data_IF_842021810468
#
_entry.id   IF_842021810468
#
_cell.length_a   1.000
_cell.length_b   1.000
_cell.length_c   1.000
_cell.angle_alpha   90.00
_cell.angle_beta   90.00
_cell.angle_gamma   90.00
#
_symmetry.space_group_name_H-M   'P 1'
#
loop_
_entity.id
_entity.type
_entity.pdbx_description
1 polymer ?
#
# COMPACT_ATOMS: atom_id res chain seq x y z
N UNK A 1 -68.80 -44.43 -0.27
CA UNK A 1 -68.18 -43.45 -1.61
C UNK A 1 -67.82 -42.35 -1.43
N UNK A 2 -66.83 -41.94 -1.88
CA UNK A 2 -66.01 -40.86 -2.44
C UNK A 2 -66.32 -39.37 -1.34
N UNK A 3 -65.15 -38.87 -1.21
CA UNK A 3 -64.55 -37.53 -1.72
C UNK A 3 -64.95 -36.56 -1.43
N UNK A 4 -64.34 -35.29 -1.42
CA UNK A 4 -62.40 -35.00 -0.95
C UNK A 4 -62.04 -33.49 -0.46
N UNK A 5 -61.19 -33.27 0.12
CA UNK A 5 -59.94 -33.17 0.03
C UNK A 5 -59.86 -31.86 -1.05
N UNK A 6 -59.94 -30.64 -0.39
CA UNK A 6 -59.71 -29.83 -0.51
C UNK A 6 -58.99 -28.52 1.02
N UNK A 7 -58.33 -29.05 1.92
CA UNK A 7 -58.37 -28.53 2.90
C UNK A 7 -56.59 -29.06 3.57
N UNK A 8 -55.86 -28.30 2.50
CA UNK A 8 -54.30 -28.47 3.09
C UNK A 8 -53.31 -27.69 2.05
N UNK A 9 -53.63 -26.82 1.25
CA UNK A 9 -52.53 -27.07 0.33
C UNK A 9 -52.05 -25.71 0.46
N UNK A 10 -52.26 -24.79 1.50
CA UNK A 10 -51.68 -23.06 1.94
C UNK A 10 -50.86 -22.78 2.83
N UNK A 11 -50.51 -24.20 3.17
CA UNK A 11 -49.76 -24.00 4.57
C UNK A 11 -48.23 -24.29 4.68
N UNK A 12 -47.89 -24.43 3.24
CA UNK A 12 -46.26 -25.14 2.76
C UNK A 12 -45.50 -23.98 2.06
N UNK A 13 -45.96 -22.65 1.91
CA UNK A 13 -45.07 -21.98 0.83
C UNK A 13 -44.73 -20.83 2.31
N UNK A 14 -45.25 -20.55 3.56
CA UNK A 14 -44.53 -20.06 4.51
C UNK A 14 -43.44 -20.08 5.38
N UNK A 15 -42.70 -21.58 5.30
CA UNK A 15 -41.53 -21.61 5.77
C UNK A 15 -40.35 -21.98 5.29
N UNK A 16 -39.58 -21.27 4.49
CA UNK A 16 -38.31 -21.11 3.55
C UNK A 16 -38.05 -19.95 3.74
N UNK A 17 -38.37 -18.63 4.76
CA UNK A 17 -37.76 -17.48 5.07
C UNK A 17 -37.12 -17.69 6.31
N UNK A 18 -36.63 -18.80 6.79
CA UNK A 18 -35.70 -18.19 8.79
C UNK A 18 -34.61 -19.38 8.55
N UNK A 19 -34.23 -20.10 7.32
CA UNK A 19 -33.04 -20.63 6.70
C UNK A 19 -31.42 -19.58 5.85
N UNK A 20 -32.19 -18.40 5.66
CA UNK A 20 -30.75 -17.69 5.77
C UNK A 20 -29.98 -17.73 6.45
N UNK A 21 -29.10 -19.10 7.01
CA UNK A 21 -28.37 -18.90 7.91
C UNK A 21 -27.50 -18.10 7.73
N UNK A 22 -26.79 -17.55 9.22
CA UNK A 22 -26.07 -16.39 9.47
C UNK A 22 -24.27 -17.41 8.33
N UNK A 23 -24.36 -16.70 7.05
CA UNK A 23 -23.10 -17.00 6.81
C UNK A 23 -21.91 -16.12 7.39
N UNK A 24 -20.93 -16.28 8.71
CA UNK A 24 -19.93 -16.04 8.94
C UNK A 24 -19.72 -15.05 7.86
N UNK A 25 -19.82 -13.74 8.17
CA UNK A 25 -19.07 -12.26 7.21
C UNK A 25 -17.46 -12.82 7.11
N UNK A 26 -16.72 -13.47 6.41
CA UNK A 26 -15.52 -13.71 6.43
C UNK A 26 -15.19 -11.91 6.29
N UNK A 27 -14.99 -11.57 7.52
CA UNK A 27 -14.37 -10.75 7.41
C UNK A 27 -12.75 -10.43 6.98
N UNK A 28 -12.81 -9.71 5.79
CA UNK A 28 -11.51 -9.41 5.41
C UNK A 28 -10.61 -9.64 6.02
N UNK A 29 -9.31 -10.01 6.29
CA UNK A 29 -8.02 -10.02 7.51
C UNK A 29 -7.32 -9.04 7.16
N UNK A 30 -7.58 -8.24 8.06
CA UNK A 30 -7.26 -6.69 8.54
C UNK A 30 -5.73 -6.47 8.12
N UNK A 31 -5.59 -5.69 7.44
CA UNK A 31 -4.50 -5.08 6.95
C UNK A 31 -3.55 -4.16 7.27
N UNK A 32 -2.60 -4.01 7.31
CA UNK A 32 -1.75 -2.93 8.32
C UNK A 32 -0.49 -2.48 7.19
N UNK A 33 -1.67 -1.13 6.86
CA UNK A 33 -0.63 0.14 5.64
C UNK A 33 0.38 0.41 6.51
N UNK A 34 2.01 0.23 6.13
CA UNK A 34 2.96 0.92 6.41
C UNK A 34 3.85 1.59 5.65
N UNK A 35 3.72 2.92 6.04
CA UNK A 35 5.01 4.06 5.08
C UNK A 35 6.16 4.21 5.46
N UNK A 36 7.18 3.75 4.46
CA UNK A 36 8.85 4.14 4.88
C UNK A 36 9.57 4.94 4.24
N UNK A 37 10.23 5.75 4.55
CA UNK A 37 10.55 6.76 3.88
C UNK A 37 12.49 6.66 4.04
N UNK A 38 13.00 6.28 2.93
CA UNK A 38 14.62 6.23 2.37
C UNK A 38 15.08 7.20 1.99
N UNK A 39 16.38 7.36 2.37
CA UNK A 39 17.43 8.11 1.37
C UNK A 39 17.42 8.16 0.24
N UNK A 40 17.50 8.57 -1.04
CA UNK A 40 17.76 8.47 -2.14
C UNK A 40 19.09 8.01 -1.97
N UNK A 41 20.33 8.48 -0.92
CA UNK A 41 21.80 7.90 -1.48
C UNK A 41 21.25 5.85 -1.01
N UNK A 42 20.57 5.77 -0.28
CA UNK A 42 20.34 4.24 -0.04
C UNK A 42 20.55 3.62 -1.14
N UNK A 43 19.57 4.30 -1.80
CA UNK A 43 19.02 3.43 -3.32
C UNK A 43 19.49 3.81 -4.48
N UNK A 44 21.06 4.07 -4.51
CA UNK A 44 22.20 5.01 -5.40
C UNK A 44 21.21 5.90 -6.39
N UNK A 45 20.91 6.88 -5.79
CA UNK A 45 20.57 7.99 -6.10
C UNK A 45 18.34 8.08 -6.47
N UNK A 46 18.81 9.12 -7.23
CA UNK A 46 17.10 9.69 -7.50
C UNK A 46 17.00 9.51 -9.05
N UNK A 47 15.74 9.16 -9.91
CA UNK A 47 15.78 8.31 -11.10
C UNK A 47 15.20 9.99 -11.83
N UNK A 48 15.32 11.18 -11.16
CA UNK A 48 15.17 12.06 -11.58
C UNK A 48 16.49 13.05 -12.55
N UNK A 49 16.23 13.47 -13.75
CA UNK A 49 17.41 14.07 -14.38
C UNK A 49 17.70 15.36 -13.58
N UNK A 50 18.41 16.22 -13.74
CA UNK A 50 19.79 17.59 -13.60
C UNK A 50 18.07 17.88 -13.80
N UNK A 51 17.53 18.59 -15.36
CA UNK A 51 16.71 19.45 -15.76
C UNK A 51 15.45 19.05 -15.13
N UNK A 52 15.08 17.93 -14.71
CA UNK A 52 13.35 18.20 -14.15
C UNK A 52 13.68 18.38 -12.94
N UNK A 53 14.73 18.34 -11.97
CA UNK A 53 14.81 18.78 -10.70
C UNK A 53 14.79 20.16 -10.63
N UNK A 54 15.77 20.98 -11.45
CA UNK A 54 15.60 22.02 -11.71
C UNK A 54 14.37 23.14 -11.86
N UNK A 55 13.77 22.58 -13.03
CA UNK A 55 12.51 23.18 -13.51
C UNK A 55 11.65 22.95 -12.40
N UNK A 56 11.44 22.05 -11.37
CA UNK A 56 10.81 21.77 -10.30
C UNK A 56 10.97 23.21 -8.89
N UNK A 57 12.74 22.86 -8.83
CA UNK A 57 13.10 23.78 -8.00
C UNK A 57 12.85 25.25 -8.59
N UNK A 58 12.91 25.57 -9.64
CA UNK A 58 12.32 27.17 -10.55
C UNK A 58 11.08 27.14 -10.22
N UNK A 59 9.92 26.78 -10.64
CA UNK A 59 8.49 26.48 -10.43
C UNK A 59 8.36 27.28 -8.85
N UNK A 60 8.99 25.72 -7.87
CA UNK A 60 8.32 25.86 -6.46
C UNK A 60 9.16 27.67 -5.85
N UNK A 61 10.35 28.05 -6.39
CA UNK A 61 10.90 29.26 -5.74
C UNK A 61 9.80 30.54 -6.54
N UNK A 62 9.55 30.53 -8.10
CA UNK A 62 8.58 31.44 -8.49
C UNK A 62 7.17 31.71 -8.04
N UNK A 63 6.62 30.58 -8.08
CA UNK A 63 5.10 30.07 -7.65
C UNK A 63 5.39 30.20 -5.83
N UNK A 64 6.54 30.18 -5.24
CA UNK A 64 6.25 30.33 -3.44
C UNK A 64 5.68 29.28 -3.10
N UNK A 65 5.55 28.05 -3.75
CA UNK A 65 4.84 26.82 -3.11
C UNK A 65 5.55 25.84 -2.94
N UNK A 66 4.95 24.44 -2.34
CA UNK A 66 5.68 23.41 -1.98
C UNK A 66 5.37 22.43 -3.75
N UNK A 67 6.65 22.47 -4.31
CA UNK A 67 6.28 21.19 -5.51
C UNK A 67 7.38 19.84 -5.29
N UNK A 68 6.36 19.20 -5.65
CA UNK A 68 6.97 17.76 -5.81
C UNK A 68 6.72 16.91 -7.21
N UNK A 69 7.82 16.32 -7.34
CA UNK A 69 8.13 15.22 -8.81
C UNK A 69 8.35 13.56 -8.02
N UNK A 70 7.13 13.30 -8.45
CA UNK A 70 7.20 12.01 -8.06
C UNK A 70 7.27 10.86 -9.00
N UNK A 71 7.58 9.83 -9.35
CA UNK A 71 8.13 8.68 -10.16
C UNK A 71 8.29 7.59 -9.19
N UNK A 72 7.10 6.45 -9.93
CA UNK A 72 7.07 5.11 -9.52
C UNK A 72 8.24 4.12 -9.95
N UNK A 73 8.77 3.71 -8.96
CA UNK A 73 10.13 2.83 -9.15
C UNK A 73 9.32 1.26 -9.07
N UNK A 74 9.73 0.72 -10.07
CA UNK A 74 9.94 -0.90 -10.17
C UNK A 74 10.85 -1.14 -9.23
N UNK A 75 10.17 -2.38 -8.60
CA UNK A 75 10.50 -3.12 -7.36
C UNK A 75 10.37 -4.65 -7.63
N UNK A 76 11.39 -5.07 -7.17
CA UNK A 76 11.45 -6.61 -6.98
C UNK A 76 11.54 -7.21 -4.98
N UNK A 77 10.59 -7.92 -4.38
CA UNK A 77 10.62 -8.23 -3.14
C UNK A 77 10.82 -9.69 -3.29
N UNK A 78 11.80 -9.88 -2.31
CA UNK A 78 11.68 -11.26 -1.81
C UNK A 78 11.26 -11.32 -0.37
N UNK A 79 10.59 -11.81 0.15
CA UNK A 79 10.20 -11.93 1.33
C UNK A 79 10.14 -13.72 2.49
N UNK A 80 10.49 -13.34 3.41
CA UNK A 80 10.70 -14.83 4.10
C UNK A 80 10.01 -14.43 5.12
N UNK A 81 8.72 -15.26 5.94
CA UNK A 81 8.24 -16.45 5.34
C UNK A 81 7.52 -16.14 3.75
N UNK A 82 6.95 -17.09 2.81
CA UNK A 82 6.87 -16.80 1.45
C UNK A 82 5.38 -15.78 1.90
N UNK A 83 6.04 -14.35 1.46
CA UNK A 83 4.94 -13.69 -0.12
C UNK A 83 3.58 -13.30 0.63
N UNK A 84 2.63 -14.17 1.34
CA UNK A 84 1.32 -14.29 1.56
C UNK A 84 0.95 -13.02 2.96
N UNK A 85 2.15 -12.59 3.58
CA UNK A 85 2.36 -11.32 4.57
C UNK A 85 2.88 -10.46 4.61
N UNK A 86 3.29 -9.93 3.19
CA UNK A 86 4.15 -8.54 2.96
C UNK A 86 3.91 -8.57 1.52
N UNK A 87 2.80 -7.25 1.26
CA UNK A 87 3.08 -7.08 -0.25
C UNK A 87 3.17 -5.42 -0.59
N UNK A 88 4.23 -5.30 -1.30
CA UNK A 88 4.18 -3.79 -1.39
C UNK A 88 3.45 -2.90 -2.77
N UNK A 89 2.77 -2.62 -1.88
CA UNK A 89 2.19 -1.84 -2.80
C UNK A 89 2.68 -0.31 -3.86
N UNK A 90 3.47 0.22 -3.32
CA UNK A 90 4.06 1.04 -3.98
C UNK A 90 5.46 1.62 -3.49
N UNK A 91 6.44 1.90 -4.36
CA UNK A 91 7.81 2.25 -4.05
C UNK A 91 8.01 3.46 -5.28
N UNK A 92 8.35 4.83 -4.55
CA UNK A 92 7.93 6.07 -5.37
C UNK A 92 9.10 6.60 -4.91
N UNK A 93 9.76 7.00 -5.77
CA UNK A 93 10.81 8.26 -5.78
C UNK A 93 10.17 9.17 -5.71
N UNK A 94 10.99 10.44 -4.61
CA UNK A 94 10.39 11.57 -4.79
C UNK A 94 11.53 13.00 -4.79
N UNK A 95 11.09 13.94 -5.60
CA UNK A 95 11.76 15.39 -4.99
C UNK A 95 11.12 16.16 -4.82
N UNK A 96 11.26 17.32 -3.55
CA UNK A 96 9.95 17.89 -3.09
C UNK A 96 11.12 19.24 -2.77
N UNK A 97 10.32 20.48 -3.06
CA UNK A 97 11.18 21.75 -3.02
C UNK A 97 9.85 22.48 -2.27
N UNK A 98 10.21 22.62 -0.93
CA UNK A 98 9.24 23.84 -0.39
C UNK A 98 9.73 25.51 -0.17
N UNK A 99 9.34 25.99 -0.56
CA UNK A 99 9.89 27.40 -1.12
C UNK A 99 8.90 28.42 -0.23
N UNK A 100 8.31 28.16 0.27
CA UNK A 100 6.80 29.08 1.22
C UNK A 100 7.55 30.07 1.81
N UNK A 101 9.05 30.03 2.29
CA UNK A 101 9.13 31.19 3.56
C UNK A 101 10.58 32.09 2.79
N UNK A 102 10.67 31.31 1.80
CA UNK A 102 11.37 32.21 0.59
C UNK A 102 13.04 31.87 0.29
N UNK A 103 13.50 30.88 1.20
CA UNK A 103 14.96 30.07 1.21
C UNK A 103 14.70 28.62 0.49
N UNK A 104 14.47 28.27 -0.49
CA UNK A 104 13.82 26.47 -0.69
C UNK A 104 14.80 25.33 -0.04
N UNK A 105 13.62 24.91 0.81
CA UNK A 105 14.17 23.79 1.92
C UNK A 105 13.73 22.64 0.46
N UNK A 106 15.17 21.66 0.35
CA UNK A 106 15.02 20.70 -0.38
C UNK A 106 14.52 19.37 0.47
N UNK A 107 13.80 18.26 -0.09
CA UNK A 107 13.84 16.87 0.57
C UNK A 107 13.90 15.85 -0.66
N UNK A 108 14.40 14.91 -0.52
CA UNK A 108 14.24 13.78 -1.60
C UNK A 108 14.79 12.40 -1.06
N UNK A 109 13.82 11.55 -1.89
CA UNK A 109 14.02 10.35 -1.03
C UNK A 109 13.20 8.97 -1.59
N UNK A 110 12.98 7.90 -0.86
CA UNK A 110 12.08 7.17 -1.65
C UNK A 110 11.15 7.08 -0.58
N UNK A 111 10.02 6.94 -0.95
CA UNK A 111 8.43 6.25 -0.31
C UNK A 111 8.27 4.82 -0.32
N UNK A 112 8.11 3.54 0.20
CA UNK A 112 7.94 2.45 0.29
C UNK A 112 6.18 2.59 1.21
N UNK A 113 5.63 1.63 0.19
CA UNK A 113 4.03 1.49 0.82
C UNK A 113 4.10 -0.27 1.01
N UNK A 114 3.56 -0.80 2.30
CA UNK A 114 3.78 -1.93 2.58
C UNK A 114 2.27 -2.30 3.25
N UNK A 115 1.95 -3.61 2.57
CA UNK A 115 0.50 -4.05 3.15
C UNK A 115 1.00 -5.28 4.02
N UNK A 116 1.17 -5.23 5.42
CA UNK A 116 1.34 -6.12 5.87
C UNK A 116 -0.31 -7.08 6.85
N UNK A 117 -0.12 -8.42 6.68
CA UNK A 117 -1.20 -8.88 7.24
C UNK A 117 -1.73 -8.73 8.65
N UNK A 118 -2.37 -8.33 9.13
CA UNK A 118 -2.51 -7.98 10.71
C UNK A 118 -2.30 -9.41 11.67
N UNK A 119 -0.95 -9.38 12.78
CA UNK A 119 -0.62 -9.94 13.43
C UNK A 119 0.41 -11.05 13.09
N UNK A 120 0.92 -10.50 11.60
CA UNK A 120 2.47 -11.21 10.83
C UNK A 120 3.50 -11.38 12.39
N UNK A 121 4.09 -12.45 11.95
CA UNK A 121 5.37 -12.53 12.87
C UNK A 121 6.46 -11.51 11.91
N UNK A 122 7.83 -11.27 12.33
CA UNK A 122 8.69 -10.51 12.02
C UNK A 122 9.01 -10.74 10.77
N UNK A 123 8.99 -9.57 9.55
CA UNK A 123 9.15 -10.38 8.16
C UNK A 123 10.18 -9.75 7.92
N UNK A 124 11.21 -10.84 7.23
CA UNK A 124 12.57 -10.45 6.40
C UNK A 124 12.48 -10.18 5.17
N UNK A 125 13.15 -8.86 4.50
CA UNK A 125 12.60 -8.67 3.43
C UNK A 125 13.79 -8.49 2.33
N UNK A 126 13.87 -8.49 1.54
CA UNK A 126 14.83 -8.00 0.27
C UNK A 126 13.79 -6.93 -0.88
N UNK A 127 14.42 -5.76 -1.45
CA UNK A 127 13.85 -4.93 -1.98
C UNK A 127 14.92 -4.78 -2.68
N UNK A 128 14.79 -4.62 -4.04
CA UNK A 128 15.62 -4.19 -4.94
C UNK A 128 14.43 -3.45 -5.65
N UNK A 129 15.38 -2.21 -5.93
CA UNK A 129 15.19 -1.13 -6.73
C UNK A 129 15.76 -0.96 -8.47
N UNK A 130 14.99 -1.36 -9.21
CA UNK A 130 14.95 -1.83 -10.08
C UNK A 130 15.86 -0.87 -11.43
N UNK A 131 15.30 0.24 -11.02
CA UNK A 131 15.76 1.56 -11.61
C UNK A 131 17.91 1.24 -11.13
N UNK A 132 17.61 1.43 -10.55
CA UNK A 132 19.56 1.36 -9.90
C UNK A 132 19.83 -0.13 -9.54
N UNK A 133 19.49 -1.05 -9.65
CA UNK A 133 19.91 -2.48 -9.55
C UNK A 133 20.35 -2.93 -8.08
N UNK A 134 20.14 -1.84 -7.31
CA UNK A 134 20.42 -1.70 -5.41
C UNK A 134 19.31 -2.51 -4.78
N UNK A 135 20.01 -3.26 -3.93
CA UNK A 135 19.40 -4.26 -3.10
C UNK A 135 19.81 -4.14 -1.57
N UNK A 136 17.81 -4.04 -0.98
CA UNK A 136 18.52 -3.56 0.67
C UNK A 136 16.96 -4.88 1.24
N UNK A 137 17.98 -5.10 2.62
CA UNK A 137 16.85 -5.67 3.53
C UNK A 137 15.97 -5.21 4.43
N UNK A 138 15.61 -5.36 4.68
CA UNK A 138 13.82 -4.68 5.41
C UNK A 138 13.62 -6.25 6.57
N UNK A 139 13.58 -5.52 8.02
CA UNK A 139 12.99 -6.65 8.69
C UNK A 139 11.79 -5.43 9.27
N UNK A 140 10.60 -6.05 9.19
CA UNK A 140 9.59 -5.64 9.72
C UNK A 140 9.48 -5.92 11.19
N UNK A 141 9.07 -5.08 12.15
CA UNK A 141 8.62 -6.60 13.39
C UNK A 141 6.92 -5.69 13.31
N UNK A 142 5.89 -5.85 13.14
CA UNK A 142 4.78 -5.77 12.70
C UNK A 142 3.96 -5.11 14.29
N UNK A 143 4.46 -5.89 15.45
CA UNK A 143 4.10 -5.63 16.59
C UNK A 143 5.09 -4.23 16.99
N UNK A 144 6.33 -3.41 16.66
CA UNK A 144 6.79 -2.10 16.93
C UNK A 144 6.64 -1.37 15.92
N UNK A 145 5.72 -1.90 14.65
CA UNK A 145 5.19 -0.27 14.14
C UNK A 145 4.36 0.31 14.38
N UNK A 146 4.31 1.45 14.53
CA UNK A 146 3.35 2.87 14.86
C UNK A 146 2.08 2.94 14.29
#
# INVERSE_FOLDING_TARGET
MRSGLTSRIVWLLGLWLVLSGCAPAVQPAAVQVVHLTFSADAWGGLPFTAEARQRTMVQAVLDRRVERLEQAVATTVDAQPASVLLSVQGFTAFFEVDARSGLPIVSSGYQLELHLAQGAPTVHARLTNRATGITRGLRLDPARLP
#
